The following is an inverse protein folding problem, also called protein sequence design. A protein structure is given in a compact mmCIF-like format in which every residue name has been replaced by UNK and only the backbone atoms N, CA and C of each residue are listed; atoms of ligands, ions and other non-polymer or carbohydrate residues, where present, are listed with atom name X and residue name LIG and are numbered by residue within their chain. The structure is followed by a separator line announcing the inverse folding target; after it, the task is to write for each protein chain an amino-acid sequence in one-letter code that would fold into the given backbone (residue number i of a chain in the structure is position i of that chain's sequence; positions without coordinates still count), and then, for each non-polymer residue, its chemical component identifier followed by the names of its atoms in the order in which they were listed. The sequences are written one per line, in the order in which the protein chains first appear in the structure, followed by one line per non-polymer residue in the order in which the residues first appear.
data_IF_921668141867
#
_entry.id   IF_921668141867
#
_cell.length_a   1.000
_cell.length_b   1.000
_cell.length_c   1.000
_cell.angle_alpha   90.00
_cell.angle_beta   90.00
_cell.angle_gamma   90.00
#
_symmetry.space_group_name_H-M   'P 1'
#
loop_
_entity.id
_entity.type
_entity.pdbx_description
1 polymer ?
#
# COMPACT_ATOMS: atom_id res chain seq x y z
N UNK A 1 -10.00 -12.79 -4.13
CA UNK A 1 -8.89 -11.36 -3.15
C UNK A 1 -8.89 -11.48 -1.50
N UNK A 2 -7.52 -11.76 -1.57
CA UNK A 2 -7.30 -11.92 -0.12
C UNK A 2 -7.40 -10.04 0.90
N UNK A 3 -8.12 -9.93 1.49
CA UNK A 3 -8.66 -9.05 1.78
C UNK A 3 -7.62 -7.90 3.35
N UNK A 4 -6.92 -7.43 2.91
CA UNK A 4 -5.73 -6.54 3.95
C UNK A 4 -6.85 -5.52 5.14
N UNK A 5 -6.17 -6.30 6.24
CA UNK A 5 -6.72 -5.88 7.13
C UNK A 5 -5.57 -4.88 8.22
N UNK A 6 -4.31 -5.24 8.28
CA UNK A 6 -3.37 -4.18 9.06
C UNK A 6 -2.17 -4.13 7.92
N UNK A 7 -1.68 -2.88 7.71
CA UNK A 7 -0.43 -2.67 6.88
C UNK A 7 0.57 -1.50 8.19
N UNK A 8 1.67 -1.42 8.30
CA UNK A 8 2.44 -0.14 8.88
C UNK A 8 2.57 0.68 7.90
N UNK A 9 1.26 1.63 8.27
CA UNK A 9 1.80 3.07 7.73
C UNK A 9 2.76 3.92 7.84
N UNK A 10 3.27 4.78 6.46
CA UNK A 10 3.92 5.64 7.05
C UNK A 10 4.40 6.61 8.08
N UNK A 11 5.19 7.01 8.61
CA UNK A 11 4.96 7.80 9.82
C UNK A 11 4.86 9.43 9.00
N UNK A 12 4.81 9.61 7.87
CA UNK A 12 4.47 10.85 6.85
C UNK A 12 3.20 10.87 6.21
N UNK A 13 2.38 9.94 6.49
CA UNK A 13 0.80 9.72 6.01
C UNK A 13 0.14 9.09 7.10
N UNK A 14 0.73 8.95 8.39
CA UNK A 14 -0.53 8.29 9.13
C UNK A 14 -0.87 9.38 10.24
N UNK A 15 -2.36 9.17 10.37
CA UNK A 15 -3.30 10.03 11.44
C UNK A 15 -4.76 9.55 11.32
N UNK A 16 -5.66 8.79 11.10
CA UNK A 16 -7.10 8.97 11.17
C UNK A 16 -7.17 7.13 11.86
N UNK A 17 -6.02 6.58 11.84
CA UNK A 17 -6.40 5.00 12.85
C UNK A 17 -6.20 3.88 11.43
N UNK A 18 -6.77 4.05 9.94
CA UNK A 18 -7.15 3.15 9.30
C UNK A 18 -5.73 4.05 8.00
N UNK A 19 -5.64 2.50 7.00
CA UNK A 19 -4.94 2.36 5.83
C UNK A 19 -5.61 2.76 5.01
N UNK A 20 -5.40 3.95 3.99
CA UNK A 20 -6.78 3.81 2.57
C UNK A 20 -6.13 4.10 1.74
N UNK A 21 -6.60 3.00 0.64
CA UNK A 21 -6.18 2.65 -1.00
C UNK A 21 -7.05 2.96 -1.58
N UNK A 22 -6.73 4.22 -2.90
CA UNK A 22 -7.52 4.72 -4.01
C UNK A 22 -7.75 3.32 -4.86
N UNK A 23 -8.95 2.75 -4.62
CA UNK A 23 -9.27 1.12 -5.61
C UNK A 23 -8.97 1.67 -7.05
N UNK A 24 -9.41 2.61 -7.57
CA UNK A 24 -9.69 3.48 -9.30
C UNK A 24 -9.00 4.14 -9.62
N UNK A 25 -7.83 4.84 -8.93
CA UNK A 25 -7.41 5.64 -9.32
C UNK A 25 -5.53 5.29 -9.37
N UNK A 26 -4.69 6.30 -10.20
CA UNK A 26 -3.20 5.82 -9.35
C UNK A 26 -2.76 6.72 -8.73
N UNK A 27 -3.51 6.67 -7.44
CA UNK A 27 -2.63 7.91 -6.43
C UNK A 27 -2.59 7.07 -5.28
N UNK A 28 -1.55 7.08 -4.72
CA UNK A 28 -0.93 6.92 -2.66
C UNK A 28 -1.91 7.55 -1.94
N UNK A 29 -3.22 7.30 -1.60
CA UNK A 29 -3.51 8.38 -0.41
C UNK A 29 -2.53 8.22 0.60
N UNK A 30 -2.42 6.68 1.09
CA UNK A 30 -1.72 6.26 2.13
C UNK A 30 -0.55 6.02 1.76
N UNK A 31 0.66 6.12 2.50
CA UNK A 31 2.02 5.26 2.37
C UNK A 31 2.18 4.51 3.05
N UNK A 32 2.76 2.79 2.50
CA UNK A 32 2.99 2.37 3.66
C UNK A 32 4.45 2.47 4.27
N UNK A 33 5.23 2.44 5.23
CA UNK A 33 6.77 2.26 5.81
C UNK A 33 7.01 1.25 4.58
N UNK A 34 8.09 2.32 4.60
CA UNK A 34 9.30 1.18 3.76
C UNK A 34 10.83 0.76 4.28
N UNK A 35 10.27 0.77 6.18
CA UNK A 35 11.64 0.87 7.42
C UNK A 35 12.46 -0.48 7.69
N UNK A 36 11.56 -1.64 7.10
CA UNK A 36 12.00 -3.38 7.32
C UNK A 36 12.82 -3.38 5.69
N UNK A 37 13.40 -2.13 4.93
CA UNK A 37 14.28 -2.90 3.72
C UNK A 37 13.67 -3.08 2.50
N UNK A 38 12.59 -1.85 2.56
CA UNK A 38 12.07 -1.17 1.32
C UNK A 38 11.02 -2.18 1.40
N UNK A 39 10.34 -2.62 2.52
CA UNK A 39 9.23 -3.42 2.59
C UNK A 39 8.70 -3.19 4.20
N UNK A 40 7.21 -3.94 3.95
CA UNK A 40 6.66 -4.09 5.06
C UNK A 40 5.90 -5.27 5.32
N UNK A 41 5.23 -5.92 6.89
CA UNK A 41 4.35 -6.76 6.69
C UNK A 41 2.62 -6.43 6.46
N UNK A 42 1.96 -7.38 5.65
CA UNK A 42 0.44 -6.77 5.43
C UNK A 42 0.15 -7.97 6.07
N UNK A 43 -0.95 -8.12 7.12
CA UNK A 43 -2.26 -8.72 7.26
C UNK A 43 -3.65 -9.31 6.46
N UNK A 44 -4.19 -10.15 6.23
CA UNK A 44 -5.18 -10.51 5.86
C UNK A 44 -6.46 -10.74 6.66
N UNK A 45 -7.48 -10.78 5.85
CA UNK A 45 -9.04 -11.14 7.10
C UNK A 45 -9.09 -12.66 6.86
N UNK A 46 -8.27 -13.70 6.06
CA UNK A 46 -8.35 -14.68 6.44
C UNK A 46 -6.86 -15.62 7.37
N UNK A 47 -6.81 -14.18 8.18
CA UNK A 47 -5.36 -14.60 8.96
C UNK A 47 -4.19 -14.98 9.06
N UNK A 48 -3.63 -14.87 7.68
CA UNK A 48 -2.82 -14.82 7.04
C UNK A 48 -1.82 -13.78 6.67
N UNK A 49 -0.42 -13.86 7.14
CA UNK A 49 0.61 -12.72 7.20
C UNK A 49 1.95 -13.05 5.87
N UNK A 50 2.00 -11.51 5.46
CA UNK A 50 2.99 -11.51 4.29
C UNK A 50 3.82 -11.12 4.64
N UNK A 51 5.15 -11.18 4.41
CA UNK A 51 5.99 -9.47 4.29
C UNK A 51 6.40 -9.12 2.72
N UNK A 52 5.96 -8.10 2.49
CA UNK A 52 6.10 -7.27 1.46
C UNK A 52 7.06 -7.10 1.07
N UNK A 53 7.96 -6.80 0.50
CA UNK A 53 9.31 -5.98 -0.42
C UNK A 53 8.52 -5.37 -1.72
N UNK A 54 8.97 -4.00 -0.88
CA UNK A 54 8.24 -3.32 -2.40
C UNK A 54 9.17 -3.21 -3.62
N UNK A 55 8.48 -3.08 -4.74
CA UNK A 55 9.18 -3.76 -6.20
C UNK A 55 9.39 -1.65 -6.39
N UNK A 56 8.60 -1.11 -6.57
CA UNK A 56 9.20 0.02 -6.37
C UNK A 56 10.26 0.68 -5.62
N UNK A 57 11.54 1.48 -5.91
CA UNK A 57 12.73 2.19 -4.72
C UNK A 57 11.86 3.22 -4.45
N UNK A 58 10.97 3.98 -5.54
CA UNK A 58 10.23 5.46 -4.89
C UNK A 58 9.32 5.17 -4.15
N UNK A 59 8.99 3.97 -3.64
CA UNK A 59 7.81 3.30 -2.89
C UNK A 59 8.48 4.49 -1.03
N UNK A 60 9.54 4.30 -0.74
CA UNK A 60 9.89 4.07 0.28
C UNK A 60 11.10 5.94 0.32
N UNK A 61 10.96 6.77 -1.34
CA UNK A 61 11.04 8.29 -0.94
C UNK A 61 9.69 8.92 -1.09
N UNK A 62 8.23 8.35 -0.60
CA UNK A 62 7.30 9.05 -0.73
C UNK A 62 7.07 10.02 0.32
N UNK A 63 6.29 10.94 0.58
CA UNK A 63 6.44 11.60 1.86
C UNK A 63 5.49 12.69 2.11
N UNK A 64 4.23 12.93 1.03
CA UNK A 64 3.16 13.27 1.26
C UNK A 64 1.32 12.41 0.80
N UNK A 65 0.56 12.96 1.20
CA UNK A 65 -0.74 12.51 0.75
C UNK A 65 -0.78 12.75 -0.49
N UNK A 66 -1.75 11.78 -1.60
CA UNK A 66 -2.28 11.51 -2.28
C UNK A 66 -1.13 11.92 -3.75
N UNK A 67 -0.43 11.19 -3.23
CA UNK A 67 1.10 11.20 -4.19
C UNK A 67 0.58 10.46 -5.34
N UNK A 68 0.89 11.20 -6.36
CA UNK A 68 0.65 9.92 -8.11
C UNK A 68 1.61 8.88 -8.05
N UNK A 69 0.92 7.85 -8.11
CA UNK A 69 1.47 6.58 -8.72
C UNK A 69 2.79 6.79 -9.54
N UNK A 70 4.11 5.78 -9.45
CA UNK A 70 4.44 5.45 -10.48
C UNK A 70 4.37 5.33 -11.94
N UNK A 71 4.67 6.20 -13.11
CA UNK A 71 4.48 5.52 -14.35
C UNK A 71 5.25 4.84 -15.19
N UNK A 72 5.05 4.32 -15.65
CA UNK A 72 3.99 3.66 -16.62
C UNK A 72 2.75 2.93 -15.20
N UNK A 73 3.57 2.13 -14.70
CA UNK A 73 2.73 1.27 -13.41
C UNK A 73 3.50 1.37 -12.12
N UNK A 74 2.85 1.24 -11.11
CA UNK A 74 2.89 1.35 -9.78
C UNK A 74 2.53 -0.02 -9.26
N UNK A 75 3.27 -1.16 -9.21
CA UNK A 75 3.56 -2.73 -9.04
C UNK A 75 2.93 -2.36 -7.72
N UNK A 76 3.38 -2.10 -6.33
CA UNK A 76 2.94 -1.78 -4.79
C UNK A 76 1.81 -1.20 -4.72
N UNK A 77 1.38 -0.25 -5.43
CA UNK A 77 -0.06 0.44 -5.30
C UNK A 77 -1.13 -0.55 -6.09
N UNK A 78 -0.81 -1.17 -6.87
CA UNK A 78 -1.86 -2.05 -7.81
C UNK A 78 -1.95 -3.51 -6.87
N UNK A 79 -0.55 -3.86 -6.14
CA UNK A 79 -0.99 -4.99 -5.24
C UNK A 79 -1.69 -4.87 -3.82
N UNK A 80 -1.99 -3.34 -3.43
CA UNK A 80 -2.25 -2.76 -2.48
C UNK A 80 -4.25 -3.04 -2.89
N UNK A 81 -4.51 -2.26 -4.31
CA UNK A 81 -5.43 -2.12 -4.68
C UNK A 81 -6.32 -3.25 -4.93
N UNK A 82 -5.50 -4.34 -5.48
CA UNK A 82 -5.83 -5.98 -5.40
C UNK A 82 -6.62 -6.60 -3.84
N UNK A 83 -5.44 -5.95 -2.31
CA UNK A 83 -5.60 -6.54 -1.34
C UNK A 83 -6.82 -5.45 -0.45
N UNK A 84 -7.69 -4.70 -0.91
CA UNK A 84 -8.42 -3.46 -0.43
C UNK A 84 -9.48 -3.94 -1.41
N UNK A 85 -9.63 -3.74 -2.30
CA UNK A 85 -10.99 -4.05 -3.10
C UNK A 85 -10.86 -5.29 -4.32
N UNK A 86 -11.72 -6.29 -4.42
CA UNK A 86 -12.14 -7.45 -5.05
C UNK A 86 -12.30 -6.96 -6.41
N UNK A 87 -11.08 -6.21 -7.37
CA UNK A 87 -11.25 -6.16 -8.94
C UNK A 87 -12.37 -7.09 -9.36
N UNK A 88 -13.59 -6.92 -9.26
CA UNK A 88 -14.09 -7.34 -10.26
C UNK A 88 -14.82 -6.64 -11.29
N UNK A 89 -14.18 -6.73 -12.62
CA UNK A 89 -15.35 -5.98 -13.27
C UNK A 89 -16.56 -6.29 -13.70
#
# INVERSE_FOLDING_TARGET
AKANVFVHESPYTIEDGYFAVKGFQPIWQNLPASTHGNGGTVSFADGHVEFWKWYEAETAKRKNWDEPAKKPVDRDLQRFQQATATLTE
#
